data_IF_462552992150
#
_entry.id   IF_462552992150
#
_cell.length_a   1.000
_cell.length_b   1.000
_cell.length_c   1.000
_cell.angle_alpha   90.00
_cell.angle_beta   90.00
_cell.angle_gamma   90.00
#
_symmetry.space_group_name_H-M   'P 1'
#
loop_
_entity.id
_entity.type
_entity.pdbx_description
1 polymer ?
#
# COMPACT_ATOMS: atom_id res chain seq x y z
N UNK A 1 -10.77 -12.39 15.72
CA UNK A 1 -10.16 -12.63 14.45
C UNK A 1 -8.61 -12.42 14.41
N UNK A 2 -7.66 -13.11 14.54
CA UNK A 2 -6.36 -13.13 14.25
C UNK A 2 -5.93 -13.51 12.89
N UNK A 3 -5.15 -12.16 12.55
CA UNK A 3 -4.72 -12.34 11.02
C UNK A 3 -3.85 -13.71 10.75
N UNK A 4 -4.36 -14.44 10.50
CA UNK A 4 -4.44 -16.12 9.69
C UNK A 4 -3.56 -16.04 8.79
N UNK A 5 -2.35 -16.43 8.43
CA UNK A 5 -1.32 -17.34 7.98
C UNK A 5 -0.93 -16.79 6.55
N UNK A 6 -0.77 -15.30 6.43
CA UNK A 6 -0.31 -14.67 5.39
C UNK A 6 0.29 -13.31 5.82
N UNK A 7 0.31 -12.96 6.89
CA UNK A 7 1.52 -11.80 7.46
C UNK A 7 3.05 -12.15 7.31
N UNK A 8 4.24 -11.51 6.77
CA UNK A 8 5.50 -11.24 6.83
C UNK A 8 5.83 -11.20 8.04
N UNK A 9 6.50 -11.35 9.30
CA UNK A 9 7.11 -10.86 10.11
C UNK A 9 8.56 -9.92 9.37
N UNK A 10 8.63 -9.11 9.48
CA UNK A 10 9.99 -8.90 8.28
C UNK A 10 10.94 -8.23 9.77
N UNK A 11 11.49 -9.23 10.10
CA UNK A 11 12.29 -8.78 11.12
C UNK A 11 13.24 -7.43 10.61
N UNK A 12 13.29 -6.75 10.54
CA UNK A 12 13.83 -5.03 9.92
C UNK A 12 13.74 -4.52 11.24
N UNK A 13 15.35 -3.92 11.34
CA UNK A 13 15.89 -3.01 12.75
C UNK A 13 16.05 -1.86 11.75
N UNK A 14 15.27 -0.74 11.59
CA UNK A 14 15.46 0.75 11.63
C UNK A 14 16.91 1.43 12.34
N UNK A 15 17.88 1.74 11.39
CA UNK A 15 18.75 2.50 12.04
C UNK A 15 18.33 3.70 12.36
N UNK A 16 18.79 4.29 13.54
CA UNK A 16 18.85 5.84 13.86
C UNK A 16 19.05 6.70 12.54
N UNK A 17 17.54 7.94 11.82
CA UNK A 17 18.44 8.71 10.89
C UNK A 17 17.59 7.34 9.38
N UNK A 18 17.28 6.25 9.45
CA UNK A 18 17.09 5.89 8.24
C UNK A 18 15.40 5.95 8.43
N UNK A 19 14.78 6.12 6.82
CA UNK A 19 13.56 6.22 6.62
C UNK A 19 13.01 5.39 5.03
N UNK A 20 14.06 4.58 5.03
CA UNK A 20 13.61 3.87 3.67
C UNK A 20 15.00 2.74 3.77
N UNK A 21 14.03 0.84 3.60
CA UNK A 21 14.32 -0.34 3.77
C UNK A 21 14.05 -0.72 2.40
N UNK A 22 15.44 -1.11 1.90
CA UNK A 22 15.60 -1.94 0.37
C UNK A 22 14.78 -3.01 0.87
N UNK A 23 13.64 -3.76 0.76
CA UNK A 23 13.03 -4.67 0.65
C UNK A 23 13.68 -5.97 -0.42
N UNK A 24 14.45 -6.90 0.46
CA UNK A 24 15.21 -8.35 -0.45
C UNK A 24 14.16 -8.65 -1.27
N UNK A 25 14.50 -8.36 -2.49
CA UNK A 25 13.33 -9.06 -3.75
C UNK A 25 12.56 -9.71 -3.18
N UNK A 26 11.45 -9.06 -3.29
CA UNK A 26 10.14 -9.32 -2.89
C UNK A 26 9.43 -10.68 -3.85
N UNK A 27 9.94 -11.59 -4.11
CA UNK A 27 9.83 -12.59 -5.46
C UNK A 27 8.35 -13.31 -5.41
N UNK A 28 7.43 -12.93 -3.75
CA UNK A 28 6.13 -13.32 -3.57
C UNK A 28 5.31 -12.48 -2.98
N UNK A 29 5.56 -11.00 -3.93
CA UNK A 29 3.86 -10.12 -3.35
C UNK A 29 2.65 -11.00 -3.71
N UNK A 30 2.26 -12.06 -3.40
CA UNK A 30 0.27 -12.29 -3.84
C UNK A 30 -0.01 -10.86 -3.56
N UNK A 31 -1.21 -10.80 -4.29
CA UNK A 31 -1.75 -9.78 -4.27
C UNK A 31 -2.97 -9.60 -2.77
N UNK A 32 -2.57 -9.89 -2.00
CA UNK A 32 -3.05 -9.92 -0.58
C UNK A 32 -2.07 -10.21 0.81
N UNK A 33 -0.91 -9.51 0.78
CA UNK A 33 0.01 -9.74 1.40
C UNK A 33 0.15 -8.64 2.96
N UNK A 34 0.02 -8.87 3.98
CA UNK A 34 -0.10 -7.84 4.78
C UNK A 34 1.03 -8.10 5.64
N UNK A 35 2.00 -6.64 5.57
CA UNK A 35 2.77 -6.51 6.95
C UNK A 35 2.57 -6.29 8.40
N UNK A 36 2.88 -6.63 8.99
CA UNK A 36 2.80 -6.07 10.63
C UNK A 36 3.97 -5.77 10.83
N UNK A 37 3.73 -4.50 11.01
CA UNK A 37 4.85 -3.12 11.65
C UNK A 37 4.47 -3.03 13.30
N UNK A 38 5.63 -2.95 13.62
CA UNK A 38 5.45 -2.74 15.22
C UNK A 38 6.25 -1.50 15.65
N UNK A 39 5.79 -0.77 16.36
CA UNK A 39 6.52 0.85 16.85
C UNK A 39 6.03 1.08 18.00
N UNK A 40 6.50 1.18 18.72
CA UNK A 40 6.60 1.37 20.20
C UNK A 40 5.36 0.73 21.09
N UNK A 41 5.48 -0.32 21.17
CA UNK A 41 4.56 -1.39 21.45
C UNK A 41 2.94 -1.26 20.53
N UNK A 42 2.83 -0.53 19.43
CA UNK A 42 1.71 -0.76 18.86
C UNK A 42 2.13 -1.73 17.62
N UNK A 43 1.17 -2.70 17.18
CA UNK A 43 1.05 -3.51 15.87
C UNK A 43 0.38 -2.50 15.07
N UNK A 44 0.86 -2.39 13.34
CA UNK A 44 0.29 -1.91 12.89
C UNK A 44 -0.07 -3.09 11.43
N UNK A 45 -0.88 -3.01 10.89
CA UNK A 45 -1.18 -3.55 9.71
C UNK A 45 -1.53 -3.00 8.70
N UNK A 46 -0.36 -3.17 7.68
CA UNK A 46 0.01 -2.70 6.37
C UNK A 46 -0.61 -3.40 5.25
N UNK A 47 -1.98 -3.22 4.20
CA UNK A 47 -1.89 -4.07 3.11
C UNK A 47 -1.37 -3.55 1.86
N UNK A 48 -0.25 -3.96 1.03
CA UNK A 48 -0.53 -3.72 -0.19
C UNK A 48 -1.16 -4.46 -1.42
N UNK A 49 -1.56 -3.77 -1.74
CA UNK A 49 -1.83 -3.85 -3.19
C UNK A 49 -1.44 -3.45 -5.08
N UNK A 50 -1.25 -4.46 -5.63
CA UNK A 50 -0.32 -4.15 -6.90
C UNK A 50 -1.30 -4.21 -7.84
N UNK A 51 -0.93 -2.47 -8.16
CA UNK A 51 -2.12 -2.15 -9.61
C UNK A 51 -2.03 -3.23 -10.54
N UNK A 52 -3.55 -3.54 -11.30
CA UNK A 52 -3.36 -4.30 -12.27
C UNK A 52 -3.15 -3.37 -13.46
N UNK A 53 -1.62 -3.97 -14.25
CA UNK A 53 -1.90 -3.04 -15.36
C UNK A 53 -2.78 -2.80 -16.28
N UNK A 54 -4.02 -3.27 -16.14
CA UNK A 54 -5.05 -2.81 -17.53
C UNK A 54 -5.70 -1.82 -16.96
N UNK A 55 -4.88 -1.73 -15.65
CA UNK A 55 -6.51 0.06 -15.01
C UNK A 55 -5.50 0.98 -15.16
N UNK A 56 -5.85 1.51 -16.56
CA UNK A 56 -5.05 2.76 -16.92
C UNK A 56 -5.66 3.91 -17.14
N UNK A 57 -7.30 3.68 -17.23
CA UNK A 57 -8.54 5.10 -16.92
C UNK A 57 -8.27 5.32 -15.10
N UNK A 58 -7.63 6.41 -15.22
CA UNK A 58 -8.35 7.34 -14.11
C UNK A 58 -9.57 6.74 -12.96
N UNK A 59 -10.78 6.97 -13.89
CA UNK A 59 -11.68 6.65 -13.17
C UNK A 59 -12.19 5.12 -12.79
N UNK A 60 -11.18 4.20 -13.37
CA UNK A 60 -11.45 2.51 -13.01
C UNK A 60 -10.25 2.54 -12.03
N UNK A 61 -9.27 3.01 -12.28
CA UNK A 61 -7.75 3.32 -10.99
C UNK A 61 -8.94 3.83 -9.77
N UNK A 62 -9.57 4.66 -9.76
CA UNK A 62 -10.12 4.99 -8.76
C UNK A 62 -10.86 4.59 -8.19
N UNK A 63 -12.14 3.55 -8.39
CA UNK A 63 -12.68 2.61 -8.79
C UNK A 63 -12.48 1.52 -7.49
N UNK A 64 -11.42 1.14 -8.39
CA UNK A 64 -10.62 -0.18 -7.68
C UNK A 64 -9.85 -0.15 -6.12
N UNK A 65 -9.29 1.53 -6.34
CA UNK A 65 -8.66 1.99 -5.08
C UNK A 65 -9.34 1.98 -4.14
N UNK A 66 -11.17 2.50 -4.19
CA UNK A 66 -12.45 2.64 -3.01
C UNK A 66 -12.34 0.98 -2.82
N UNK A 67 -12.40 0.25 -3.74
CA UNK A 67 -12.80 -1.64 -3.43
C UNK A 67 -11.73 -1.96 -2.33
N UNK A 68 -10.64 -1.32 -2.69
CA UNK A 68 -9.45 -2.26 -1.64
C UNK A 68 -8.96 -1.02 -0.45
N UNK A 69 -9.98 -0.41 0.07
CA UNK A 69 -10.16 0.29 1.13
C UNK A 69 -9.10 2.17 0.72
N UNK A 70 -8.16 1.69 -0.26
CA UNK A 70 -7.45 3.04 -0.61
C UNK A 70 -7.92 4.81 -0.53
N UNK A 71 -8.79 5.29 0.10
CA UNK A 71 -9.54 5.69 -0.14
C UNK A 71 -8.43 7.93 0.18
N UNK A 72 -7.89 7.45 0.90
CA UNK A 72 -6.43 8.78 0.64
C UNK A 72 -5.98 9.02 -0.29
N UNK A 73 -5.50 7.71 -1.08
CA UNK A 73 -5.44 8.20 -2.33
C UNK A 73 -6.39 8.40 -3.45
N UNK A 74 -7.28 7.46 -3.39
CA UNK A 74 -8.65 8.22 -4.27
C UNK A 74 -8.51 9.68 -4.20
N UNK A 75 -8.73 10.45 -3.16
CA UNK A 75 -8.90 11.69 -2.67
C UNK A 75 -7.44 12.28 -3.55
N UNK A 76 -6.42 11.81 -3.70
CA UNK A 76 -5.16 12.72 -3.59
C UNK A 76 -5.14 12.41 -5.62
N UNK A 77 -5.78 11.44 -6.05
CA UNK A 77 -5.73 10.92 -7.56
C UNK A 77 -6.93 12.07 -7.87
N UNK A 78 -8.04 11.81 -7.55
CA UNK A 78 -9.26 13.32 -7.92
C UNK A 78 -8.87 13.98 -7.88
N UNK A 79 -7.92 15.13 -6.88
CA UNK A 79 -7.49 16.05 -6.95
C UNK A 79 -6.16 16.39 -8.24
N UNK A 80 -5.63 15.33 -8.23
CA UNK A 80 -4.39 15.46 -9.41
C UNK A 80 -5.24 15.63 -10.70
N UNK A 81 -6.45 14.96 -10.86
CA UNK A 81 -7.10 14.94 -12.29
C UNK A 81 -7.47 16.23 -12.50
N UNK A 82 -8.35 17.07 -11.05
CA UNK A 82 -8.89 18.28 -11.32
C UNK A 82 -8.09 19.52 -11.33
N UNK A 83 -6.80 18.87 -11.05
CA UNK A 83 -5.84 20.20 -11.84
C UNK A 83 -5.29 19.90 -13.23
N UNK A 84 -5.22 18.69 -13.57
CA UNK A 84 -4.83 18.49 -15.09
C UNK A 84 -5.97 18.91 -15.84
N UNK A 85 -7.53 19.30 -15.64
CA UNK A 85 -8.51 19.94 -16.47
C UNK A 85 -8.26 21.31 -16.40
N UNK A 86 -7.27 22.39 -16.29
CA UNK A 86 -7.07 23.46 -16.33
C UNK A 86 -6.03 23.95 -17.24
N UNK A 87 -5.22 23.30 -17.95
CA UNK A 87 -4.40 23.71 -18.96
C UNK A 87 -4.78 23.40 -20.51
#
# INVERSE_FOLDING_TARGET
MSPLDRSWKAAFQFKPGQDTVAITKVSDIDLTKAFLIEDRDLEYSIRVHLVPPLLDEPTFLAAWMIEKGCIQQVDALLASLSNETVE
#
